data_IF_541930611233
#
_entry.id   IF_541930611233
#
_cell.length_a   1.000
_cell.length_b   1.000
_cell.length_c   1.000
_cell.angle_alpha   90.00
_cell.angle_beta   90.00
_cell.angle_gamma   90.00
#
_symmetry.space_group_name_H-M   'P 1'
#
loop_
_entity.id
_entity.type
_entity.pdbx_description
1 polymer ?
#
# COMPACT_ATOMS: atom_id res chain seq x y z
N UNK A 1 44.69 28.13 4.25
CA UNK A 1 44.43 28.31 5.56
C UNK A 1 43.31 28.53 5.96
N UNK A 2 42.25 28.77 5.66
CA UNK A 2 40.87 29.34 5.66
C UNK A 2 40.03 27.70 5.68
N UNK A 3 40.27 26.69 4.90
CA UNK A 3 40.06 25.66 4.20
C UNK A 3 40.03 24.48 5.46
N UNK A 4 41.22 24.60 6.60
CA UNK A 4 41.23 23.25 7.35
C UNK A 4 40.51 23.77 8.61
N UNK A 5 40.24 24.91 9.26
CA UNK A 5 38.76 25.16 10.36
C UNK A 5 37.34 24.89 10.06
N UNK A 6 36.80 25.42 8.53
CA UNK A 6 35.66 24.78 8.72
C UNK A 6 35.62 23.22 8.63
N UNK A 7 36.36 22.21 7.88
CA UNK A 7 36.39 20.61 8.17
C UNK A 7 36.27 20.59 9.82
N UNK A 8 37.08 21.17 10.36
CA UNK A 8 37.19 20.49 11.73
C UNK A 8 35.95 20.97 12.17
N UNK A 9 34.55 21.70 11.87
CA UNK A 9 33.55 22.12 12.49
C UNK A 9 32.73 21.03 11.54
N UNK A 10 32.81 21.38 10.61
CA UNK A 10 31.54 20.36 9.81
C UNK A 10 31.43 19.55 9.75
N UNK A 11 33.13 18.63 9.90
CA UNK A 11 33.07 16.93 9.79
C UNK A 11 32.74 16.38 11.21
N UNK A 12 32.74 17.08 12.33
CA UNK A 12 31.99 16.24 13.79
C UNK A 12 31.16 16.81 13.91
N UNK A 13 30.27 17.94 13.53
CA UNK A 13 28.80 17.85 13.39
C UNK A 13 27.74 17.44 12.63
N UNK A 14 28.81 16.80 11.45
CA UNK A 14 28.05 16.08 10.44
C UNK A 14 27.77 15.01 10.81
N UNK A 15 28.75 14.33 11.57
CA UNK A 15 28.64 13.12 12.03
C UNK A 15 27.71 12.78 13.35
N UNK A 16 27.60 13.86 14.36
CA UNK A 16 26.49 14.21 15.45
C UNK A 16 25.45 14.26 14.85
N UNK A 17 24.82 15.09 13.80
CA UNK A 17 23.75 14.99 13.36
C UNK A 17 23.24 14.05 12.59
N UNK A 18 24.13 12.94 11.91
CA UNK A 18 23.54 11.53 11.78
C UNK A 18 23.35 10.84 12.56
N UNK A 19 24.16 10.56 13.30
CA UNK A 19 23.90 9.91 15.04
C UNK A 19 22.65 10.21 15.30
N UNK A 20 22.49 11.50 15.80
CA UNK A 20 20.91 11.42 15.90
C UNK A 20 19.74 11.15 15.69
N UNK A 21 19.76 11.80 14.08
CA UNK A 21 18.65 11.66 13.18
C UNK A 21 18.93 9.89 13.09
N UNK A 22 19.32 9.16 12.83
CA UNK A 22 19.94 7.52 13.38
C UNK A 22 18.85 7.22 14.90
N UNK A 23 19.57 7.53 15.67
CA UNK A 23 18.90 7.35 17.22
C UNK A 23 17.13 7.63 16.94
N UNK A 24 16.72 9.20 16.61
CA UNK A 24 15.71 9.02 16.54
C UNK A 24 14.97 8.38 15.52
N UNK A 25 15.40 7.87 14.01
CA UNK A 25 14.72 7.02 13.18
C UNK A 25 14.47 5.17 13.95
N UNK A 26 15.18 5.13 15.08
CA UNK A 26 15.30 3.71 15.75
C UNK A 26 14.04 3.82 16.81
N UNK A 27 14.31 5.36 17.72
CA UNK A 27 13.09 5.56 18.51
C UNK A 27 12.02 5.22 18.07
N UNK A 28 11.32 5.82 16.85
CA UNK A 28 10.57 6.12 15.80
C UNK A 28 9.95 4.48 16.00
N UNK A 29 10.85 3.90 14.83
CA UNK A 29 10.63 2.75 14.66
C UNK A 29 10.36 1.70 15.21
N UNK A 30 11.20 1.47 16.42
CA UNK A 30 10.53 0.61 17.31
C UNK A 30 9.20 1.07 18.31
N UNK A 31 8.98 2.10 17.80
CA UNK A 31 7.95 2.65 18.89
C UNK A 31 6.54 2.35 17.71
N UNK A 32 6.40 2.19 16.43
CA UNK A 32 5.61 1.78 15.65
C UNK A 32 4.77 1.11 15.89
N UNK A 33 2.93 1.67 15.94
CA UNK A 33 2.38 0.25 16.09
C UNK A 33 1.49 0.23 15.26
N UNK A 34 0.89 -0.88 14.33
CA UNK A 34 0.17 -1.45 13.50
C UNK A 34 -1.13 -1.61 13.79
N UNK A 35 -2.21 -1.49 13.59
CA UNK A 35 -3.67 -1.35 13.32
C UNK A 35 -4.33 -2.22 12.07
N UNK A 36 -3.65 -3.52 12.47
CA UNK A 36 -4.36 -4.58 11.10
C UNK A 36 -5.63 -4.05 10.63
N UNK A 37 -7.16 -4.19 11.76
CA UNK A 37 -8.41 -3.68 11.76
C UNK A 37 -8.72 -2.41 10.76
N UNK A 38 -7.54 -1.42 11.14
CA UNK A 38 -7.74 0.08 10.37
C UNK A 38 -7.70 -0.38 9.37
N UNK A 39 -6.50 -0.89 8.50
CA UNK A 39 -5.59 -1.59 7.67
C UNK A 39 -6.76 -1.90 6.44
N UNK A 40 -7.06 -3.04 7.01
CA UNK A 40 -8.13 -3.94 6.49
C UNK A 40 -9.73 -3.28 6.32
N UNK A 41 -10.25 -2.24 7.13
CA UNK A 41 -11.10 -0.84 6.99
C UNK A 41 -11.15 -0.26 5.92
N UNK A 42 -9.61 -0.08 5.45
CA UNK A 42 -9.24 1.32 4.55
C UNK A 42 -9.18 0.25 3.04
N UNK A 43 -8.46 -0.78 3.25
CA UNK A 43 -8.51 -1.97 1.87
C UNK A 43 -9.68 -2.24 1.69
N UNK A 44 -10.28 -2.57 2.52
CA UNK A 44 -11.92 -3.00 1.93
C UNK A 44 -12.38 -1.64 1.26
N UNK A 45 -12.49 -0.83 1.71
CA UNK A 45 -12.98 0.78 0.77
C UNK A 45 -12.30 0.73 -0.27
N UNK A 46 -11.33 0.64 -0.78
CA UNK A 46 -10.68 1.17 -1.47
C UNK A 46 -10.54 0.16 -2.71
N UNK A 47 -10.76 -1.23 -2.36
CA UNK A 47 -9.91 -2.69 -2.99
C UNK A 47 -10.95 -2.37 -3.89
N UNK A 48 -12.42 -2.60 -4.14
CA UNK A 48 -13.11 -2.32 -4.92
C UNK A 48 -12.86 -2.18 -6.24
N UNK A 49 -12.52 -0.46 -5.96
CA UNK A 49 -12.29 0.38 -7.56
C UNK A 49 -10.33 0.09 -8.14
N UNK A 50 -9.34 -0.22 -6.77
CA UNK A 50 -8.05 -0.83 -7.61
C UNK A 50 -8.30 -2.03 -8.77
N UNK A 51 -9.43 -2.71 -7.47
CA UNK A 51 -9.52 -4.07 -8.57
C UNK A 51 -10.53 -4.13 -9.92
N UNK A 52 -10.96 -3.14 -10.03
CA UNK A 52 -11.56 -2.43 -11.47
C UNK A 52 -10.72 -3.19 -13.18
N UNK A 53 -9.78 -3.03 -12.70
CA UNK A 53 -8.54 -3.85 -14.05
C UNK A 53 -8.87 -5.42 -14.02
N UNK A 54 -8.25 -5.90 -12.85
CA UNK A 54 -9.15 -7.45 -12.41
C UNK A 54 -9.91 -7.95 -12.95
N UNK A 55 -10.90 -7.37 -12.69
CA UNK A 55 -12.75 -7.40 -12.72
C UNK A 55 -12.75 -7.49 -14.78
N UNK A 56 -12.66 -6.51 -15.10
CA UNK A 56 -12.35 -6.36 -16.57
C UNK A 56 -11.79 -7.72 -17.59
N UNK A 57 -10.51 -7.68 -16.63
CA UNK A 57 -9.87 -9.20 -17.22
C UNK A 57 -10.25 -10.11 -16.85
N UNK A 58 -10.75 -10.73 -16.10
CA UNK A 58 -11.73 -11.72 -15.54
C UNK A 58 -12.87 -11.86 -16.46
N UNK A 59 -13.45 -10.79 -16.83
CA UNK A 59 -14.97 -10.76 -17.83
C UNK A 59 -13.99 -10.54 -19.12
N UNK A 60 -13.30 -10.20 -19.78
CA UNK A 60 -12.76 -10.71 -20.82
C UNK A 60 -11.95 -12.08 -21.25
N UNK A 61 -11.60 -12.61 -20.24
CA UNK A 61 -11.15 -13.98 -20.13
C UNK A 61 -12.73 -15.10 -19.99
N UNK A 62 -13.50 -14.66 -19.96
CA UNK A 62 -14.90 -15.43 -19.62
C UNK A 62 -15.75 -15.14 -21.00
N UNK A 63 -15.18 -14.47 -21.98
CA UNK A 63 -15.36 -14.16 -23.66
C UNK A 63 -16.23 -12.38 -23.40
N UNK A 64 -15.87 -12.02 -22.45
CA UNK A 64 -16.21 -10.57 -22.71
C UNK A 64 -16.20 -9.78 -23.39
N UNK A 65 -16.46 -8.86 -23.99
CA UNK A 65 -16.48 -7.77 -25.39
C UNK A 65 -15.39 -6.73 -23.91
N UNK A 66 -14.02 -6.15 -24.08
CA UNK A 66 -13.13 -5.43 -23.00
C UNK A 66 -13.72 -3.96 -23.01
N UNK A 67 -14.55 -3.72 -24.14
CA UNK A 67 -14.90 -2.43 -24.01
C UNK A 67 -16.43 -1.96 -23.51
N UNK A 68 -16.96 -2.93 -23.74
CA UNK A 68 -18.55 -3.34 -22.86
C UNK A 68 -18.24 -3.54 -21.53
N UNK A 69 -17.63 -3.90 -21.28
CA UNK A 69 -17.30 -4.39 -19.48
C UNK A 69 -16.31 -3.26 -19.27
N UNK A 70 -15.70 -2.74 -19.85
CA UNK A 70 -14.93 -1.20 -19.70
C UNK A 70 -15.86 -0.48 -19.41
N UNK A 71 -16.93 0.15 -20.56
CA UNK A 71 -18.07 0.94 -20.31
C UNK A 71 -18.71 0.64 -19.08
N UNK A 72 -19.31 -0.95 -18.41
CA UNK A 72 -20.16 -1.02 -17.09
C UNK A 72 -19.55 -0.52 -16.29
N UNK A 73 -18.25 -1.23 -15.65
CA UNK A 73 -17.62 -0.79 -14.47
C UNK A 73 -17.48 1.07 -14.82
N UNK A 74 -17.04 1.66 -15.88
CA UNK A 74 -16.98 2.63 -15.82
C UNK A 74 -18.26 3.61 -14.80
N UNK A 75 -19.72 3.08 -15.46
CA UNK A 75 -20.82 3.12 -14.74
C UNK A 75 -21.40 3.22 -13.75
N UNK A 76 -21.04 2.16 -13.20
CA UNK A 76 -21.19 1.91 -11.85
C UNK A 76 -20.02 2.55 -11.09
N UNK A 77 -19.05 2.78 -11.07
CA UNK A 77 -17.91 3.47 -10.38
C UNK A 77 -18.20 4.86 -10.53
N UNK A 78 -18.78 5.22 -11.13
CA UNK A 78 -19.10 7.03 -11.18
C UNK A 78 -20.44 7.19 -10.19
N UNK A 79 -21.32 6.03 -10.61
CA UNK A 79 -22.20 6.39 -9.69
C UNK A 79 -22.50 5.84 -8.16
N UNK A 80 -21.34 5.47 -7.67
CA UNK A 80 -20.65 5.12 -6.46
C UNK A 80 -20.65 6.33 -5.99
N UNK A 81 -19.40 6.69 -6.80
CA UNK A 81 -18.57 8.01 -6.46
C UNK A 81 -19.52 9.38 -6.12
N UNK A 82 -20.32 9.32 -7.28
CA UNK A 82 -21.90 10.53 -7.03
C UNK A 82 -22.62 10.34 -5.95
N UNK A 83 -23.25 8.81 -5.46
CA UNK A 83 -23.56 8.50 -4.56
C UNK A 83 -23.08 8.82 -3.49
N UNK A 84 -21.71 8.79 -2.78
CA UNK A 84 -20.56 9.20 -1.98
C UNK A 84 -20.76 10.55 -1.58
N UNK A 85 -20.71 11.52 -2.58
CA UNK A 85 -20.52 13.04 -2.69
C UNK A 85 -21.97 13.55 -2.06
N UNK A 86 -22.93 12.92 -2.12
CA UNK A 86 -24.30 12.95 -1.48
C UNK A 86 -24.68 12.59 -0.19
N UNK A 87 -22.96 11.75 0.64
CA UNK A 87 -23.58 11.33 2.13
C UNK A 87 -24.01 9.41 1.80
N UNK A 88 -24.45 9.20 0.57
CA UNK A 88 -25.12 7.77 0.37
C UNK A 88 -24.15 6.47 -0.06
N UNK A 89 -24.23 5.52 0.54
CA UNK A 89 -23.33 4.48 0.53
C UNK A 89 -23.83 3.24 -0.84
N UNK A 90 -22.81 3.15 -1.80
CA UNK A 90 -23.46 2.63 -2.80
C UNK A 90 -22.09 1.11 -3.04
N UNK A 91 -22.72 0.11 -2.93
CA UNK A 91 -21.81 -1.18 -3.24
C UNK A 91 -21.64 -1.18 -4.70
N UNK A 92 -20.19 -0.68 -5.24
CA UNK A 92 -19.99 -0.98 -6.74
C UNK A 92 -20.13 -2.86 -6.90
N UNK A 93 -19.67 -3.67 -6.36
CA UNK A 93 -19.63 -5.44 -6.31
C UNK A 93 -20.65 -5.49 -6.69
N UNK A 94 -21.42 -5.32 -5.86
CA UNK A 94 -23.02 -5.57 -5.73
C UNK A 94 -23.86 -5.06 -7.26
N UNK A 95 -23.27 -3.65 -7.44
CA UNK A 95 -23.97 -3.28 -8.43
C UNK A 95 -23.34 -3.99 -9.63
N UNK A 96 -22.05 -4.43 -10.16
CA UNK A 96 -21.96 -5.30 -11.20
C UNK A 96 -21.88 -6.62 -10.75
N UNK A 97 -22.49 -7.56 -9.89
CA UNK A 97 -23.43 -8.50 -10.03
C UNK A 97 -24.29 -8.32 -10.49
N UNK A 98 -25.06 -7.30 -10.14
CA UNK A 98 -26.63 -7.02 -10.35
C UNK A 98 -26.95 -6.88 -11.94
N UNK A 99 -26.01 -6.55 -12.71
CA UNK A 99 -25.91 -6.06 -13.73
C UNK A 99 -26.15 -7.27 -14.79
N UNK A 100 -27.21 -7.25 -15.65
CA UNK A 100 -26.93 -8.92 -16.69
C UNK A 100 -25.65 -8.29 -18.01
N UNK A 101 -25.51 -7.14 -18.05
CA UNK A 101 -24.53 -7.08 -19.44
C UNK A 101 -23.17 -7.69 -18.69
N UNK A 102 -23.08 -7.55 -17.53
CA UNK A 102 -21.01 -7.88 -17.12
C UNK A 102 -21.59 -9.17 -16.59
N UNK A 103 -20.51 -9.95 -17.17
CA UNK A 103 -20.64 -11.58 -18.04
C UNK A 103 -20.14 -12.54 -16.78
N UNK A 104 -19.58 -11.34 -15.48
CA UNK A 104 -19.63 -12.19 -13.99
C UNK A 104 -20.23 -12.49 -13.08
N UNK A 105 -20.15 -14.01 -12.37
CA UNK A 105 -21.06 -13.72 -10.99
C UNK A 105 -20.51 -13.18 -10.40
N UNK A 106 -21.47 -13.10 -8.96
CA UNK A 106 -21.14 -12.47 -7.64
C UNK A 106 -19.62 -13.47 -6.84
N UNK A 107 -19.32 -14.64 -7.56
CA UNK A 107 -18.48 -15.32 -6.40
C UNK A 107 -17.19 -15.06 -7.35
N UNK A 108 -17.18 -14.98 -8.89
CA UNK A 108 -16.14 -14.47 -9.43
C UNK A 108 -15.68 -13.42 -9.15
N UNK A 109 -16.58 -12.29 -8.98
CA UNK A 109 -16.29 -10.82 -8.68
C UNK A 109 -15.27 -11.10 -7.24
N UNK A 110 -15.75 -11.85 -6.26
CA UNK A 110 -15.27 -11.62 -5.05
C UNK A 110 -14.12 -12.72 -5.08
N UNK A 111 -13.63 -13.58 -6.12
CA UNK A 111 -12.69 -13.99 -6.20
C UNK A 111 -11.74 -13.33 -6.31
N UNK A 112 -11.79 -12.24 -7.45
CA UNK A 112 -11.16 -11.44 -7.94
C UNK A 112 -10.26 -10.25 -6.79
N UNK A 113 -11.07 -10.44 -6.07
CA UNK A 113 -11.02 -9.60 -4.52
C UNK A 113 -10.03 -9.67 -3.50
N UNK A 114 -8.85 -10.81 -4.23
CA UNK A 114 -8.36 -11.18 -2.90
C UNK A 114 -7.22 -9.62 -2.75
N UNK A 115 -7.06 -9.60 -1.36
CA UNK A 115 -6.06 -8.54 -1.35
C UNK A 115 -5.01 -8.62 -0.89
N UNK A 116 -4.74 -10.03 -1.03
CA UNK A 116 -3.35 -10.72 -1.05
C UNK A 116 -2.13 -10.51 -2.87
N UNK A 117 -3.62 -10.29 -3.67
CA UNK A 117 -3.17 -10.66 -5.12
C UNK A 117 -2.80 -8.84 -5.57
N UNK A 118 -2.80 -8.36 -4.92
CA UNK A 118 -2.68 -6.50 -5.12
C UNK A 118 -1.27 -6.41 -4.15
N UNK A 119 -0.36 -6.73 -3.54
CA UNK A 119 0.99 -6.57 -2.46
C UNK A 119 1.80 -6.81 -3.52
N UNK A 120 1.92 -7.90 -4.60
CA UNK A 120 3.12 -8.03 -5.70
C UNK A 120 3.98 -8.66 -5.24
N UNK A 121 4.83 -8.13 -5.13
CA UNK A 121 6.42 -8.53 -4.41
C UNK A 121 6.85 -7.88 -3.45
N UNK A 122 6.31 -7.21 -2.79
CA UNK A 122 6.80 -6.35 -1.80
C UNK A 122 7.46 -7.10 -0.39
N UNK A 123 6.48 -8.42 -0.25
CA UNK A 123 7.06 -9.38 1.30
C UNK A 123 8.74 -9.94 0.94
N UNK A 124 8.40 -10.66 -0.52
CA UNK A 124 9.53 -11.16 -1.13
C UNK A 124 11.03 -10.29 -1.18
N UNK A 125 10.47 -8.40 -1.52
CA UNK A 125 11.84 -7.88 -1.92
C UNK A 125 12.20 -7.43 -0.44
N UNK A 126 11.31 -7.13 0.88
CA UNK A 126 12.12 -7.13 1.74
C UNK A 126 12.61 -7.76 2.45
N UNK A 127 12.42 -9.48 2.48
CA UNK A 127 12.90 -10.21 2.94
C UNK A 127 14.57 -10.53 2.24
N UNK A 128 14.59 -10.21 0.66
CA UNK A 128 15.71 -10.02 0.09
C UNK A 128 16.77 -8.44 0.40
N UNK A 129 15.78 -8.15 1.00
CA UNK A 129 16.72 -6.79 1.73
C UNK A 129 17.39 -7.05 2.68
N UNK A 130 16.49 -7.31 3.76
CA UNK A 130 17.43 -7.67 5.01
C UNK A 130 18.55 -8.93 4.85
N UNK A 131 18.00 -9.81 4.23
CA UNK A 131 18.96 -11.00 3.65
C UNK A 131 20.67 -10.13 3.07
N UNK A 132 19.99 -9.34 3.03
CA UNK A 132 21.63 -8.85 1.98
C UNK A 132 22.33 -7.36 3.01
N UNK A 133 21.42 -6.96 3.94
CA UNK A 133 22.10 -6.30 4.97
C UNK A 133 23.29 -7.01 6.13
N UNK A 134 24.58 -6.53 6.21
CA UNK A 134 25.73 -7.16 6.56
C UNK A 134 25.06 -7.26 8.49
N UNK A 135 24.63 -8.02 9.07
CA UNK A 135 24.18 -7.75 10.58
C UNK A 135 25.70 -7.31 10.88
N UNK A 136 25.12 -6.32 11.86
CA UNK A 136 26.25 -5.72 13.15
C UNK A 136 26.50 -6.50 13.87
N UNK A 137 27.54 -6.84 14.20
CA UNK A 137 28.31 -7.60 15.53
C UNK A 137 27.40 -7.51 16.69
N UNK A 138 26.68 -8.52 17.31
CA UNK A 138 26.10 -7.89 18.33
C UNK A 138 26.32 -7.31 19.66
N UNK A 139 27.72 -6.57 19.41
CA UNK A 139 27.87 -6.31 20.40
C UNK A 139 28.11 -4.80 21.13
N UNK A 140 27.33 -4.33 19.58
CA UNK A 140 27.70 -2.47 19.87
C UNK A 140 26.26 -2.12 20.63
N UNK A 141 26.33 -1.75 21.97
CA UNK A 141 25.77 -1.02 22.99
C UNK A 141 25.56 0.01 22.21
N UNK A 142 24.08 -0.11 22.01
CA UNK A 142 23.40 1.33 21.50
C UNK A 142 22.43 2.05 22.96
N UNK A 143 23.28 3.26 23.07
CA UNK A 143 22.64 3.86 24.25
C UNK A 143 21.06 4.22 23.71
N UNK A 144 20.21 4.01 24.89
CA UNK A 144 18.80 4.15 24.77
C UNK A 144 18.69 5.50 24.96
N UNK A 145 17.40 5.99 24.27
CA UNK A 145 17.29 7.69 24.28
C UNK A 145 15.85 7.58 25.45
N UNK A 146 15.92 7.58 26.98
CA UNK A 146 14.97 7.89 27.38
C UNK A 146 14.26 9.31 27.12
N UNK A 147 13.25 9.42 26.59
CA UNK A 147 12.34 10.57 25.93
C UNK A 147 11.15 10.96 27.12
#
# INVERSE_FOLDING_TARGET
MLFRSIRRISLPEGFLCVDAILRLMKNVTGGLRVYPKVIAKAVGEWLPFIATENLLMASVKKGGNRQESHEIIREHSLAVADAAKNGETLDLLRLLAEDDRFNLSAAEIEAALRPEDFVGRSAEQVDQFLDSLPLPDSDVETGEISV
#
